data_IF_550039840128
#
_entry.id   IF_550039840128
#
_cell.length_a   1.000
_cell.length_b   1.000
_cell.length_c   1.000
_cell.angle_alpha   90.00
_cell.angle_beta   90.00
_cell.angle_gamma   90.00
#
_symmetry.space_group_name_H-M   'P 1'
#
loop_
_entity.id
_entity.type
_entity.pdbx_description
1 polymer ?
#
# COMPACT_ATOMS: atom_id res chain seq x y z
N UNK A 1 47.41 -23.60 7.21
CA UNK A 1 47.83 -21.93 5.92
C UNK A 1 48.23 -21.12 7.14
N UNK A 2 48.90 -20.53 6.32
CA UNK A 2 49.80 -19.21 6.99
C UNK A 2 48.38 -18.18 6.93
N UNK A 3 48.08 -17.63 8.41
CA UNK A 3 47.69 -16.12 8.13
C UNK A 3 48.85 -15.49 8.22
N UNK A 4 49.37 -14.89 6.71
CA UNK A 4 49.77 -13.52 6.12
C UNK A 4 50.09 -12.08 7.80
N UNK A 5 50.56 -12.18 8.15
CA UNK A 5 50.94 -11.23 9.07
C UNK A 5 50.49 -9.72 8.29
N UNK A 6 49.67 -9.18 8.94
CA UNK A 6 49.23 -8.23 8.05
C UNK A 6 50.54 -6.86 8.66
N UNK A 7 51.32 -6.63 7.74
CA UNK A 7 52.01 -5.35 8.48
C UNK A 7 51.40 -4.21 8.42
N UNK A 8 51.46 -3.52 9.94
CA UNK A 8 50.89 -1.99 10.49
C UNK A 8 51.65 -1.13 9.73
N UNK A 9 50.93 0.26 10.09
CA UNK A 9 51.29 0.81 9.41
C UNK A 9 52.86 1.74 10.16
N UNK A 10 53.10 1.07 11.12
CA UNK A 10 54.73 1.19 11.89
C UNK A 10 55.62 0.39 10.92
N UNK A 11 55.71 -0.92 10.32
CA UNK A 11 56.29 -1.69 9.43
C UNK A 11 56.88 -1.03 7.99
N UNK A 12 55.84 0.27 7.38
CA UNK A 12 56.61 0.62 5.87
C UNK A 12 57.17 1.49 5.43
N UNK A 13 57.73 1.98 5.02
CA UNK A 13 58.61 3.00 5.14
C UNK A 13 57.73 4.52 4.19
N UNK A 14 58.08 5.45 5.04
CA UNK A 14 57.20 6.90 4.76
C UNK A 14 57.13 7.11 3.33
N UNK A 15 55.74 7.84 3.16
CA UNK A 15 54.92 7.28 2.10
C UNK A 15 54.42 6.33 1.61
N UNK A 16 54.57 5.34 2.08
CA UNK A 16 53.95 4.09 1.55
C UNK A 16 52.81 4.25 2.39
N UNK A 17 51.33 3.20 2.17
CA UNK A 17 49.98 2.65 2.37
C UNK A 17 49.99 1.59 2.45
N UNK A 18 49.33 0.95 3.80
CA UNK A 18 49.62 -0.68 3.24
C UNK A 18 48.33 -0.85 2.26
N UNK A 19 48.07 -2.54 1.76
CA UNK A 19 47.40 -2.25 0.71
C UNK A 19 45.85 -2.62 1.66
N UNK A 20 44.79 -1.50 1.11
CA UNK A 20 43.51 -1.65 1.61
C UNK A 20 43.08 -2.55 1.20
N UNK A 21 42.53 -3.48 1.80
CA UNK A 21 41.62 -4.64 2.05
C UNK A 21 40.40 -3.89 0.65
N UNK A 22 40.14 -4.63 -0.86
CA UNK A 22 39.47 -4.17 -1.89
C UNK A 22 37.55 -4.42 -0.96
N UNK A 23 36.95 -2.89 -1.28
CA UNK A 23 35.66 -2.48 -1.02
C UNK A 23 34.98 -3.87 -1.09
N UNK A 24 35.55 -4.64 -1.75
CA UNK A 24 34.33 -5.84 -2.34
C UNK A 24 34.86 -7.30 -1.70
N UNK A 25 36.31 -7.22 -0.89
CA UNK A 25 36.05 -8.61 0.01
C UNK A 25 35.53 -8.32 1.99
N UNK A 26 35.11 -7.12 1.85
CA UNK A 26 33.93 -6.93 2.54
C UNK A 26 32.50 -7.47 2.77
N UNK A 27 31.95 -7.69 2.13
CA UNK A 27 30.61 -7.65 1.80
C UNK A 27 30.30 -9.71 2.31
N UNK A 28 30.10 -8.42 3.69
CA UNK A 28 29.55 -9.71 4.83
C UNK A 28 27.82 -10.34 3.87
N UNK A 29 27.97 -11.43 3.56
CA UNK A 29 26.72 -11.51 2.98
C UNK A 29 25.04 -11.14 3.84
N UNK A 30 24.50 -10.63 3.49
CA UNK A 30 23.20 -9.72 3.79
C UNK A 30 22.42 -10.76 4.50
N UNK A 31 22.01 -11.92 3.74
CA UNK A 31 21.29 -12.98 3.82
C UNK A 31 22.38 -14.07 4.43
N UNK A 32 21.81 -14.99 4.88
CA UNK A 32 22.65 -15.91 5.82
C UNK A 32 22.02 -17.08 5.81
N UNK A 33 20.53 -17.18 5.17
CA UNK A 33 20.05 -18.60 4.51
C UNK A 33 19.13 -18.36 3.48
N UNK A 34 19.03 -18.96 2.39
CA UNK A 34 17.80 -18.97 1.94
C UNK A 34 17.18 -20.06 1.06
N UNK A 35 16.30 -19.91 1.17
CA UNK A 35 15.52 -21.55 0.17
C UNK A 35 14.40 -21.13 -0.49
N UNK A 36 13.80 -21.71 -1.30
CA UNK A 36 12.91 -21.33 -1.94
C UNK A 36 11.89 -23.32 -2.12
N UNK A 37 10.29 -21.92 -2.07
CA UNK A 37 9.32 -22.69 -2.06
C UNK A 37 8.21 -22.67 -2.84
N UNK A 38 7.55 -23.64 -3.22
CA UNK A 38 6.62 -23.28 -3.93
C UNK A 38 6.72 -23.25 -5.57
N UNK A 39 7.69 -23.84 -5.73
CA UNK A 39 8.05 -24.20 -6.99
C UNK A 39 9.10 -22.70 -7.25
N UNK A 40 9.75 -22.26 -6.53
CA UNK A 40 10.70 -20.93 -6.48
C UNK A 40 9.39 -19.94 -6.78
N UNK A 41 8.09 -19.44 -6.38
CA UNK A 41 7.51 -18.85 -6.20
C UNK A 41 7.85 -17.72 -5.01
N UNK A 42 8.10 -18.55 -3.94
CA UNK A 42 8.19 -17.79 -2.85
C UNK A 42 10.00 -18.20 -2.30
N UNK A 43 10.34 -17.03 -1.64
CA UNK A 43 11.93 -16.85 -1.17
C UNK A 43 12.10 -17.15 0.18
N UNK A 44 12.23 -17.83 1.16
CA UNK A 44 12.36 -18.34 2.52
C UNK A 44 14.08 -17.27 2.58
N UNK A 45 14.38 -16.42 3.11
CA UNK A 45 15.65 -15.51 3.98
C UNK A 45 15.47 -15.41 4.97
N UNK A 46 16.58 -15.70 5.61
CA UNK A 46 17.23 -15.25 7.13
C UNK A 46 18.43 -14.05 6.86
N UNK A 47 18.14 -12.48 7.80
CA UNK A 47 19.24 -12.28 7.48
C UNK A 47 19.56 -12.18 9.10
N UNK A 48 21.10 -11.70 9.52
CA UNK A 48 21.63 -11.34 10.34
C UNK A 48 21.09 -10.48 11.42
N UNK A 49 21.16 -9.53 10.95
CA UNK A 49 20.11 -8.66 11.46
C UNK A 49 18.83 -8.88 12.67
N UNK A 50 17.83 -9.83 11.85
CA UNK A 50 16.80 -10.15 12.28
C UNK A 50 16.69 -11.23 13.31
N UNK A 51 17.83 -11.51 13.88
CA UNK A 51 17.85 -12.59 15.02
C UNK A 51 17.30 -13.71 14.72
N UNK A 52 17.58 -14.67 13.24
CA UNK A 52 17.89 -15.30 12.57
C UNK A 52 16.08 -15.60 12.63
N UNK A 53 15.28 -15.03 12.54
CA UNK A 53 14.12 -15.12 12.42
C UNK A 53 13.41 -15.32 10.67
N UNK A 54 12.73 -16.19 10.12
CA UNK A 54 12.65 -16.36 8.99
C UNK A 54 11.89 -15.53 8.10
N UNK A 55 12.26 -15.11 7.14
CA UNK A 55 11.56 -13.87 6.51
C UNK A 55 10.96 -14.34 4.89
N UNK A 56 9.44 -14.53 4.47
CA UNK A 56 9.19 -14.49 3.40
C UNK A 56 9.31 -13.48 2.33
N UNK A 57 9.36 -13.96 0.97
CA UNK A 57 9.97 -12.44 -0.37
C UNK A 57 9.15 -13.23 -1.42
N UNK A 58 8.07 -12.90 -2.06
CA UNK A 58 7.52 -13.23 -2.92
C UNK A 58 6.82 -12.61 -4.23
N UNK A 59 7.14 -12.91 -5.64
CA UNK A 59 7.25 -11.92 -6.59
C UNK A 59 5.54 -11.81 -6.71
N UNK A 60 4.88 -10.43 -6.70
CA UNK A 60 3.45 -10.57 -7.50
C UNK A 60 3.78 -10.22 -8.30
N UNK A 61 3.28 -10.83 -10.33
CA UNK A 61 3.46 -10.24 -11.19
C UNK A 61 2.57 -9.50 -11.77
N UNK A 62 1.11 -9.60 -11.10
CA UNK A 62 -0.21 -8.42 -11.61
C UNK A 62 0.51 -7.33 -11.08
N UNK A 63 0.76 -7.16 -9.47
CA UNK A 63 1.20 -5.61 -9.05
C UNK A 63 2.60 -5.39 -9.82
N UNK A 64 3.29 -6.15 -9.89
CA UNK A 64 5.15 -5.70 -10.38
C UNK A 64 5.52 -5.58 -8.77
N UNK A 65 5.58 -6.38 -7.61
CA UNK A 65 5.94 -5.72 -6.09
C UNK A 65 6.46 -7.22 -5.91
N UNK A 66 7.46 -6.80 -4.66
CA UNK A 66 7.79 -8.05 -3.52
C UNK A 66 7.06 -8.14 -2.55
N UNK A 67 6.22 -8.92 -2.30
CA UNK A 67 5.26 -8.37 -0.60
C UNK A 67 6.82 -9.53 0.06
N UNK A 68 7.07 -9.08 0.95
CA UNK A 68 8.33 -9.50 2.34
C UNK A 68 7.52 -9.59 3.49
N UNK A 69 7.26 -10.63 4.43
CA UNK A 69 6.72 -10.87 5.07
C UNK A 69 7.81 -11.60 6.26
N UNK A 70 7.64 -11.51 7.73
CA UNK A 70 8.27 -12.06 8.68
C UNK A 70 7.00 -12.75 9.09
N UNK A 71 8.10 -14.42 8.99
CA UNK A 71 7.01 -15.49 9.10
C UNK A 71 7.41 -15.77 11.17
N UNK A 72 8.17 -14.59 11.83
CA UNK A 72 8.07 -14.74 13.62
C UNK A 72 8.79 -15.63 13.97
N UNK A 73 9.14 -16.90 13.14
CA UNK A 73 9.70 -18.09 13.34
C UNK A 73 11.37 -18.25 13.37
N UNK A 74 12.01 -19.21 13.67
CA UNK A 74 12.95 -19.43 13.94
C UNK A 74 14.03 -21.21 13.42
N UNK A 75 12.19 -21.71 13.48
CA UNK A 75 12.54 -23.28 12.95
C UNK A 75 11.92 -23.32 11.14
N UNK A 76 12.74 -24.23 10.41
CA UNK A 76 12.85 -24.46 9.46
C UNK A 76 11.47 -25.00 8.62
N UNK A 77 11.10 -25.82 9.60
CA UNK A 77 9.65 -26.83 8.95
C UNK A 77 8.35 -25.86 9.57
N UNK A 78 8.39 -25.61 10.33
CA UNK A 78 7.31 -24.41 11.03
C UNK A 78 7.35 -23.45 9.84
N UNK A 79 8.88 -22.42 9.38
CA UNK A 79 8.90 -21.62 8.30
C UNK A 79 8.14 -21.78 7.31
N UNK A 80 8.22 -23.47 7.32
CA UNK A 80 7.91 -23.42 4.86
C UNK A 80 6.32 -23.78 5.53
N UNK A 81 6.00 -24.34 6.47
CA UNK A 81 4.28 -24.35 7.19
C UNK A 81 3.59 -23.20 6.56
N UNK A 82 4.45 -22.08 7.37
CA UNK A 82 3.73 -20.73 7.53
C UNK A 82 3.89 -20.19 6.37
N UNK A 83 4.99 -20.25 5.60
CA UNK A 83 5.26 -19.70 4.16
C UNK A 83 4.52 -20.20 3.11
N UNK A 84 4.24 -21.11 2.85
CA UNK A 84 3.10 -22.12 2.07
C UNK A 84 1.68 -21.39 2.24
N UNK A 85 1.28 -21.07 3.95
CA UNK A 85 -0.50 -21.53 4.11
C UNK A 85 -0.36 -19.30 3.83
N UNK A 86 0.20 -18.68 4.29
CA UNK A 86 0.38 -17.43 3.59
C UNK A 86 0.80 -16.85 2.03
N UNK A 87 1.35 -17.93 1.66
CA UNK A 87 1.35 -18.02 0.14
C UNK A 87 -0.09 -18.38 -0.58
N UNK A 88 -0.65 -19.54 -0.25
CA UNK A 88 -2.12 -19.49 -0.74
C UNK A 88 -2.75 -18.59 -0.26
N UNK A 89 -2.97 -18.44 0.82
CA UNK A 89 -4.09 -17.31 1.25
C UNK A 89 -3.27 -15.76 0.66
N UNK A 90 -2.51 -15.73 -0.02
CA UNK A 90 -2.08 -14.30 -0.71
C UNK A 90 -3.03 -14.74 -2.14
N UNK A 91 -2.49 -15.92 -2.88
CA UNK A 91 -3.31 -16.15 -4.17
C UNK A 91 -4.36 -16.28 -3.86
N UNK A 92 -5.55 -16.93 -3.36
CA UNK A 92 -6.85 -16.75 -2.98
C UNK A 92 -7.35 -15.33 -2.99
N UNK A 93 -6.62 -14.46 -2.72
CA UNK A 93 -6.72 -13.22 -2.54
C UNK A 93 -6.79 -12.68 -3.74
N UNK A 94 -5.53 -12.84 -4.68
CA UNK A 94 -5.50 -12.43 -6.39
C UNK A 94 -6.34 -12.73 -7.38
N UNK A 95 -6.63 -14.07 -7.17
CA UNK A 95 -7.86 -14.81 -7.62
C UNK A 95 -9.07 -14.30 -7.51
N UNK A 96 -9.24 -13.91 -6.16
CA UNK A 96 -10.99 -13.14 -5.70
C UNK A 96 -10.45 -11.72 -7.21
N UNK A 97 -9.62 -11.13 -7.38
CA UNK A 97 -9.48 -9.86 -7.90
C UNK A 97 -9.29 -8.52 -6.90
N UNK A 98 -8.70 -8.94 -5.85
CA UNK A 98 -8.30 -8.35 -4.58
C UNK A 98 -6.77 -7.75 -4.81
N UNK A 99 -6.42 -6.80 -4.84
CA UNK A 99 -5.38 -5.74 -4.60
C UNK A 99 -4.23 -6.34 -3.24
N UNK A 100 -3.42 -7.07 -3.34
CA UNK A 100 -2.79 -6.91 -1.99
C UNK A 100 -1.64 -6.04 -1.52
N UNK A 101 -1.32 -4.45 -2.65
CA UNK A 101 -1.00 -3.58 -2.29
C UNK A 101 -2.26 -2.86 -2.43
N UNK A 102 -2.09 -1.62 -0.82
CA UNK A 102 -3.05 -0.54 -0.70
C UNK A 102 -3.03 0.00 -1.30
N UNK A 103 -3.97 0.82 -1.92
CA UNK A 103 -3.24 2.42 -2.43
C UNK A 103 -3.52 3.50 -2.03
N UNK A 104 -3.31 4.43 -2.28
CA UNK A 104 -2.97 5.30 -0.88
C UNK A 104 -4.70 6.36 -1.35
N UNK A 105 -5.16 7.36 -0.77
CA UNK A 105 -6.34 7.88 -1.31
C UNK A 105 -6.11 8.66 -2.17
N UNK A 106 -5.06 9.54 -2.54
CA UNK A 106 -4.44 10.59 -3.10
C UNK A 106 -4.43 9.74 -4.90
N UNK A 107 -4.11 8.88 -4.74
CA UNK A 107 -3.63 7.90 -5.98
C UNK A 107 -4.89 7.09 -6.58
N UNK A 108 -5.67 7.21 -5.22
CA UNK A 108 -7.09 6.46 -5.84
C UNK A 108 -7.94 7.42 -6.36
N UNK A 109 -8.16 8.77 -6.19
CA UNK A 109 -8.84 10.01 -6.46
C UNK A 109 -8.24 10.63 -7.81
N UNK A 110 -6.95 10.27 -8.18
CA UNK A 110 -6.36 10.45 -9.25
C UNK A 110 -6.43 9.41 -10.54
N UNK A 111 -6.83 8.48 -10.37
CA UNK A 111 -7.14 7.37 -11.26
C UNK A 111 -9.28 7.60 -11.63
N UNK A 112 -9.48 7.86 -10.28
CA UNK A 112 -10.49 7.87 -11.00
C UNK A 112 -11.14 9.25 -11.53
N UNK A 113 -10.39 10.36 -11.41
CA UNK A 113 -10.79 11.24 -11.72
C UNK A 113 -10.17 10.87 -13.60
N UNK A 114 -9.01 10.25 -13.61
CA UNK A 114 -8.90 9.88 -15.18
C UNK A 114 -10.23 8.70 -15.91
N UNK A 115 -10.58 7.90 -14.97
CA UNK A 115 -11.83 7.63 -15.81
C UNK A 115 -13.12 8.62 -15.73
N UNK A 116 -12.73 9.29 -15.16
CA UNK A 116 -13.58 10.62 -15.11
C UNK A 116 -14.06 11.44 -16.85
N UNK A 117 -12.92 11.47 -16.58
CA UNK A 117 -11.86 12.26 -17.83
C UNK A 117 -12.68 11.61 -19.42
N UNK A 118 -12.43 9.71 -18.94
CA UNK A 118 -12.84 9.37 -20.26
C UNK A 118 -14.33 9.36 -20.50
N UNK A 119 -15.12 9.28 -19.59
CA UNK A 119 -16.26 9.32 -19.42
C UNK A 119 -16.93 10.91 -20.28
N UNK A 120 -15.95 12.20 -20.06
CA UNK A 120 -16.03 13.16 -20.63
C UNK A 120 -15.80 12.83 -22.17
N UNK A 121 -14.84 12.64 -22.87
CA UNK A 121 -14.19 12.13 -23.81
C UNK A 121 -15.77 11.22 -24.80
N UNK A 122 -15.41 10.06 -23.88
CA UNK A 122 -16.86 9.54 -24.15
C UNK A 122 -18.40 10.01 -24.26
N UNK A 123 -18.36 11.33 -24.42
CA UNK A 123 -19.63 11.78 -24.12
C UNK A 123 -20.67 11.61 -23.08
N UNK A 124 -20.17 11.00 -21.97
CA UNK A 124 -21.53 10.94 -21.31
C UNK A 124 -21.83 11.55 -19.73
N UNK A 125 -20.96 12.04 -19.76
CA UNK A 125 -20.77 13.58 -19.19
C UNK A 125 -20.19 14.81 -19.39
N UNK A 126 -20.54 16.11 -18.55
CA UNK A 126 -20.02 16.81 -19.20
C UNK A 126 -18.64 17.71 -18.14
N UNK A 127 -17.71 17.94 -18.93
CA UNK A 127 -16.39 18.68 -18.27
C UNK A 127 -16.60 19.75 -17.16
N UNK A 128 -17.90 20.56 -16.62
CA UNK A 128 -18.51 21.48 -15.87
C UNK A 128 -19.10 20.08 -14.67
N UNK A 129 -19.31 18.88 -15.23
CA UNK A 129 -19.91 17.89 -13.90
C UNK A 129 -18.13 17.25 -13.33
N UNK A 130 -17.34 17.23 -14.48
CA UNK A 130 -16.25 16.73 -13.90
C UNK A 130 -15.35 17.68 -13.53
N UNK A 131 -15.69 19.14 -13.25
CA UNK A 131 -14.99 20.07 -12.45
C UNK A 131 -15.73 19.86 -10.78
N UNK A 132 -16.63 19.67 -11.09
CA UNK A 132 -17.58 19.49 -9.62
C UNK A 132 -17.39 18.59 -8.60
N UNK A 133 -16.87 17.48 -9.25
CA UNK A 133 -16.26 15.81 -8.99
C UNK A 133 -14.93 16.19 -8.58
N UNK A 134 -14.26 16.64 -8.95
CA UNK A 134 -13.09 17.06 -8.30
C UNK A 134 -13.01 18.30 -7.42
N UNK A 135 -13.75 19.30 -7.17
CA UNK A 135 -14.63 19.54 -5.91
C UNK A 135 -14.24 19.18 -5.05
N UNK A 136 -15.44 18.09 -4.77
CA UNK A 136 -15.72 17.35 -4.03
C UNK A 136 -14.69 15.92 -3.95
N UNK A 137 -14.24 15.76 -4.41
CA UNK A 137 -13.02 14.51 -3.75
C UNK A 137 -11.91 15.66 -3.30
N UNK A 138 -11.60 16.61 -3.56
CA UNK A 138 -11.05 17.26 -2.70
C UNK A 138 -11.83 17.64 -1.01
N UNK A 139 -12.28 17.76 -0.80
CA UNK A 139 -13.30 17.40 0.63
C UNK A 139 -13.21 16.44 0.88
N UNK A 140 -13.63 15.04 0.37
CA UNK A 140 -13.01 13.77 0.58
C UNK A 140 -11.70 13.49 1.03
N UNK A 141 -10.64 14.21 0.27
CA UNK A 141 -8.99 13.88 0.44
C UNK A 141 -8.54 14.67 1.58
N UNK A 142 -9.53 15.54 2.04
CA UNK A 142 -8.91 16.22 3.72
C UNK A 142 -9.78 15.96 4.79
N UNK A 143 -11.05 15.19 4.36
CA UNK A 143 -11.46 14.45 5.35
C UNK A 143 -10.67 13.59 5.90
N UNK A 144 -10.21 12.43 4.41
CA UNK A 144 -9.31 10.97 4.96
C UNK A 144 -7.92 11.37 5.34
N UNK A 145 -7.38 12.30 4.64
CA UNK A 145 -5.96 12.47 4.43
C UNK A 145 -5.63 11.97 3.42
N UNK A 146 -4.95 12.75 2.50
CA UNK A 146 -4.16 12.48 0.94
C UNK A 146 -3.18 11.09 0.91
N UNK A 147 -2.36 10.76 1.92
CA UNK A 147 -1.75 10.02 2.10
C UNK A 147 -2.19 8.16 2.74
N UNK A 148 -3.35 8.38 2.84
CA UNK A 148 -4.02 7.50 4.03
C UNK A 148 -4.48 6.67 3.11
N UNK A 149 -3.84 5.23 3.41
CA UNK A 149 -4.11 3.55 2.67
C UNK A 149 -5.56 3.21 2.57
N UNK A 150 -6.04 2.77 1.71
CA UNK A 150 -7.35 2.67 1.75
C UNK A 150 -8.15 1.81 2.63
N UNK A 151 -6.96 1.01 2.71
CA UNK A 151 -7.83 0.27 3.97
C UNK A 151 -7.59 0.16 5.23
N UNK A 152 -6.86 1.25 5.75
CA UNK A 152 -7.03 2.03 6.86
C UNK A 152 -8.16 2.85 7.64
N UNK A 153 -8.67 2.94 6.50
CA UNK A 153 -10.26 3.44 6.46
C UNK A 153 -11.50 3.14 7.35
N UNK A 154 -11.66 3.30 8.30
CA UNK A 154 -12.90 2.95 8.79
C UNK A 154 -14.09 3.41 8.15
N UNK A 155 -15.57 2.74 8.39
CA UNK A 155 -16.17 2.52 7.63
C UNK A 155 -17.12 3.43 8.77
N UNK A 156 -17.34 3.70 10.21
CA UNK A 156 -17.91 4.38 10.74
C UNK A 156 -17.04 6.00 10.85
N UNK A 157 -16.11 6.41 10.74
CA UNK A 157 -15.68 7.50 10.21
C UNK A 157 -16.43 8.02 9.34
N UNK A 158 -16.87 7.30 8.29
CA UNK A 158 -17.56 8.58 7.90
C UNK A 158 -18.99 9.33 7.98
N UNK A 159 -19.12 8.76 8.97
CA UNK A 159 -20.14 9.27 10.39
C UNK A 159 -20.30 10.91 10.39
N UNK A 160 -19.08 11.12 10.47
CA UNK A 160 -18.77 12.22 10.99
C UNK A 160 -18.70 13.61 9.62
N UNK A 161 -18.46 13.16 8.44
CA UNK A 161 -18.33 13.69 7.28
C UNK A 161 -19.13 14.61 7.50
N UNK A 162 -20.22 15.10 7.38
CA UNK A 162 -21.27 16.09 7.36
C UNK A 162 -20.65 17.06 8.60
N UNK A 163 -20.77 16.69 9.67
CA UNK A 163 -19.79 17.90 10.84
C UNK A 163 -18.77 18.29 10.24
N UNK A 164 -18.02 17.36 9.84
CA UNK A 164 -16.76 17.87 8.82
C UNK A 164 -16.64 19.52 8.03
N UNK A 165 -18.05 18.55 7.25
CA UNK A 165 -18.56 19.67 6.27
C UNK A 165 -18.82 21.14 6.78
N UNK A 166 -19.90 21.11 7.79
CA UNK A 166 -20.52 22.28 8.15
C UNK A 166 -19.31 22.92 9.13
N UNK A 167 -18.18 22.04 9.49
CA UNK A 167 -17.16 23.01 10.71
C UNK A 167 -16.59 23.87 9.57
N UNK A 168 -16.00 23.29 8.57
CA UNK A 168 -15.24 24.02 7.03
C UNK A 168 -15.93 25.13 6.85
N UNK A 169 -17.79 24.80 6.40
CA UNK A 169 -18.40 25.65 6.19
C UNK A 169 -19.67 25.31 6.81
N UNK A 170 -20.33 26.49 7.66
CA UNK A 170 -21.07 26.25 8.33
C UNK A 170 -22.20 26.55 6.73
N UNK A 171 -22.31 27.35 6.18
CA UNK A 171 -23.59 27.69 5.05
C UNK A 171 -23.48 26.79 3.80
N UNK A 172 -23.28 25.47 4.00
CA UNK A 172 -23.22 24.42 3.07
C UNK A 172 -24.93 23.60 2.73
N UNK A 173 -25.18 23.97 2.11
CA UNK A 173 -26.68 23.27 1.73
C UNK A 173 -26.75 21.97 1.95
N UNK A 174 -27.95 21.36 2.03
CA UNK A 174 -28.16 20.28 1.92
C UNK A 174 -27.91 19.30 0.36
N UNK A 175 -28.44 20.13 -0.59
CA UNK A 175 -28.20 19.50 -1.74
C UNK A 175 -26.23 19.33 -1.67
N UNK A 176 -25.69 20.24 -1.56
CA UNK A 176 -24.42 19.82 -1.81
C UNK A 176 -23.94 18.99 -1.24
N UNK A 177 -24.32 18.73 0.20
CA UNK A 177 -23.98 17.45 0.62
C UNK A 177 -24.06 16.12 0.43
N UNK A 178 -25.78 16.23 -0.30
CA UNK A 178 -26.14 14.83 -0.96
C UNK A 178 -25.65 14.80 -2.41
N UNK A 179 -24.78 15.66 -2.87
CA UNK A 179 -24.27 15.56 -4.53
C UNK A 179 -22.32 14.79 -3.71
N UNK A 180 -21.93 15.61 -2.99
CA UNK A 180 -20.86 15.17 -2.38
C UNK A 180 -21.43 13.57 -1.75
N UNK A 181 -22.03 13.22 -1.24
CA UNK A 181 -22.72 11.49 -0.83
C UNK A 181 -22.33 10.76 -1.73
N UNK A 182 -23.44 11.00 -2.93
CA UNK A 182 -23.24 10.39 -4.04
C UNK A 182 -21.60 10.17 -4.92
N UNK A 183 -21.12 11.12 -4.94
CA UNK A 183 -19.57 11.24 -5.22
C UNK A 183 -18.67 9.98 -4.65
N UNK A 184 -18.85 10.15 -2.97
CA UNK A 184 -18.26 9.54 -2.03
C UNK A 184 -18.37 8.05 -2.55
N UNK A 185 -20.32 7.64 -2.82
CA UNK A 185 -20.29 6.17 -2.65
C UNK A 185 -20.10 6.07 -4.04
N UNK A 186 -19.86 6.77 -5.12
CA UNK A 186 -19.55 6.34 -6.46
C UNK A 186 -18.29 5.71 -6.49
N UNK A 187 -17.43 6.87 -6.27
CA UNK A 187 -15.67 6.46 -5.73
C UNK A 187 -15.44 5.58 -5.28
N UNK A 188 -16.01 4.88 -3.88
CA UNK A 188 -16.16 3.52 -2.98
C UNK A 188 -16.77 2.38 -4.34
N UNK A 189 -17.86 2.40 -4.72
CA UNK A 189 -18.31 1.89 -5.71
C UNK A 189 -17.12 1.41 -6.80
N UNK A 190 -17.10 2.06 -7.42
CA UNK A 190 -15.52 1.95 -8.30
C UNK A 190 -14.62 1.45 -7.61
N UNK A 191 -13.91 1.92 -6.68
CA UNK A 191 -12.84 0.93 -5.89
C UNK A 191 -13.08 -0.25 -6.09
N UNK A 192 -14.60 -1.09 -5.42
CA UNK A 192 -14.57 -2.49 -4.89
C UNK A 192 -14.49 -2.94 -6.24
N UNK A 193 -15.08 -2.27 -7.12
CA UNK A 193 -14.87 -3.10 -8.62
C UNK A 193 -13.90 -3.27 -9.38
N UNK A 194 -12.84 -2.48 -9.23
CA UNK A 194 -11.41 -2.13 -9.45
C UNK A 194 -10.43 -3.14 -8.09
N UNK A 195 -10.98 -3.58 -7.33
CA UNK A 195 -10.56 -4.64 -6.61
C UNK A 195 -9.30 -4.22 -5.42
N UNK A 196 -9.54 -2.55 -5.21
CA UNK A 196 -8.74 -1.81 -4.11
C UNK A 196 -8.86 -1.43 -3.15
N UNK A 197 -10.33 -2.35 -3.03
CA UNK A 197 -10.63 -2.07 -1.29
C UNK A 197 -11.78 -3.20 -1.30
N UNK A 198 -11.99 -4.03 0.04
CA UNK A 198 -13.45 -4.42 0.32
C UNK A 198 -14.37 -4.23 0.96
N UNK A 199 -15.54 -5.13 0.82
CA UNK A 199 -16.63 -4.97 1.25
C UNK A 199 -17.14 -4.22 2.78
N UNK A 200 -15.99 -4.44 3.14
CA UNK A 200 -16.42 -4.04 4.44
C UNK A 200 -15.85 -2.58 5.47
N UNK A 201 -15.16 -1.83 3.95
CA UNK A 201 -14.43 -0.76 3.50
C UNK A 201 -15.57 0.14 3.39
N UNK A 202 -17.12 -0.10 3.00
CA UNK A 202 -17.86 1.03 1.90
C UNK A 202 -18.38 2.28 2.97
N UNK A 203 -18.14 3.16 2.52
CA UNK A 203 -18.78 4.10 3.75
C UNK A 203 -20.13 4.84 4.51
N UNK A 204 -20.20 4.69 5.55
CA UNK A 204 -21.54 4.74 6.46
C UNK A 204 -21.74 6.12 6.51
N UNK A 205 -22.42 7.19 5.82
CA UNK A 205 -22.67 8.24 5.73
C UNK A 205 -23.83 8.31 7.03
N UNK A 206 -23.74 9.49 7.92
CA UNK A 206 -25.10 9.90 8.73
C UNK A 206 -26.40 9.85 7.67
N UNK A 207 -27.60 10.03 8.65
CA UNK A 207 -28.58 10.64 8.29
C UNK A 207 -28.28 12.20 8.12
N UNK A 208 -29.09 12.96 7.09
CA UNK A 208 -29.57 14.10 6.98
C UNK A 208 -31.32 14.31 6.74
N UNK A 209 -31.29 15.29 7.83
CA UNK A 209 -32.74 15.56 7.70
C UNK A 209 -33.15 16.37 6.32
N UNK A 210 -33.69 15.67 5.72
CA UNK A 210 -33.91 16.33 4.39
C UNK A 210 -35.44 17.16 4.62
N UNK A 211 -35.61 18.12 5.07
CA UNK A 211 -36.82 18.77 4.85
C UNK A 211 -37.20 18.92 3.38
N UNK A 212 -38.91 17.64 3.04
CA UNK A 212 -38.87 17.56 1.61
C UNK A 212 -39.18 19.37 1.59
N UNK A 213 -38.21 19.30 0.40
CA UNK A 213 -38.46 20.73 -0.64
C UNK A 213 -40.39 19.86 -1.35
N UNK A 214 -41.02 20.21 -1.18
CA UNK A 214 -42.71 20.69 -1.80
C UNK A 214 -42.10 21.70 -2.93
#
# INVERSE_FOLDING_TARGET
MNKSKINLHEDLPFGTYPPRPSVNEMTSKFYTAEHDICDGQVKLLRTKQSGHVWQMRCWISSEKKYVKKSLRTKDFEEAQSKGRKLYYSMMGKLDSGQKLFTISSSELVEKYLQMQQDRVDGGFITQQRRSTIITQLNHFMDFVGKDRKMDTITRERYKDYYLFRRRKKPDVKVPTLLNERSTIGHIYKWSLEQGYITQDRLPVLSELKVSNIG
#
